data_IF_887875879338
#
_entry.id   IF_887875879338
#
_cell.length_a   1.000
_cell.length_b   1.000
_cell.length_c   1.000
_cell.angle_alpha   90.00
_cell.angle_beta   90.00
_cell.angle_gamma   90.00
#
_symmetry.space_group_name_H-M   'P 1'
#
loop_
_entity.id
_entity.type
_entity.pdbx_description
1 polymer ?
#
# COMPACT_ATOMS: atom_id res chain seq x y z
N UNK A 1 -37.78 -5.77 -27.03
CA UNK A 1 -35.92 -6.43 -27.26
C UNK A 1 -35.88 -4.56 -27.43
N UNK A 2 -35.46 -4.25 -26.32
CA UNK A 2 -34.37 -3.30 -26.72
C UNK A 2 -33.33 -2.81 -25.71
N UNK A 3 -31.98 -2.52 -25.98
CA UNK A 3 -31.03 -3.09 -24.82
C UNK A 3 -30.46 -2.23 -23.98
N UNK A 4 -30.09 -2.70 -22.94
CA UNK A 4 -29.42 -1.98 -21.94
C UNK A 4 -28.19 -1.05 -22.32
N UNK A 5 -27.87 0.09 -21.86
CA UNK A 5 -26.42 0.74 -22.11
C UNK A 5 -25.47 0.01 -21.22
N UNK A 6 -24.56 -0.69 -21.84
CA UNK A 6 -23.40 -1.11 -20.65
C UNK A 6 -22.32 0.34 -20.01
N UNK A 7 -22.48 0.62 -19.35
CA UNK A 7 -22.02 1.74 -18.54
C UNK A 7 -20.36 1.36 -18.39
N UNK A 8 -19.48 1.36 -18.99
CA UNK A 8 -17.91 1.37 -18.80
C UNK A 8 -17.83 1.78 -17.89
N UNK A 9 -17.18 1.05 -16.43
CA UNK A 9 -16.86 1.40 -15.43
C UNK A 9 -15.45 1.87 -15.24
N UNK A 10 -15.22 3.04 -15.97
CA UNK A 10 -13.46 3.66 -15.99
C UNK A 10 -12.58 2.69 -14.35
N UNK A 11 -11.80 2.03 -14.97
CA UNK A 11 -10.42 1.89 -14.18
C UNK A 11 -9.29 3.03 -14.10
N UNK A 12 -9.34 3.43 -12.93
CA UNK A 12 -8.04 4.46 -13.08
C UNK A 12 -6.76 3.94 -12.80
N UNK A 13 -5.59 3.82 -13.70
CA UNK A 13 -4.15 3.43 -13.68
C UNK A 13 -3.07 4.05 -13.87
N UNK A 14 -2.06 4.13 -13.42
CA UNK A 14 -1.10 5.19 -12.79
C UNK A 14 -0.23 4.66 -14.31
N UNK A 15 -0.62 4.03 -15.29
CA UNK A 15 0.68 4.01 -16.01
C UNK A 15 1.45 5.32 -16.71
N UNK A 16 2.83 5.65 -16.92
CA UNK A 16 3.08 6.37 -17.50
C UNK A 16 3.35 5.94 -18.77
N UNK A 17 2.91 6.64 -20.39
CA UNK A 17 2.90 5.97 -21.08
C UNK A 17 4.03 5.65 -22.08
N UNK A 18 4.45 4.31 -21.50
CA UNK A 18 5.73 3.37 -21.97
C UNK A 18 4.94 2.06 -21.95
N UNK A 19 4.74 1.68 -23.31
CA UNK A 19 4.32 0.80 -23.78
C UNK A 19 4.41 -0.87 -22.88
N UNK A 20 3.48 -1.25 -21.61
CA UNK A 20 2.96 -2.53 -21.85
C UNK A 20 2.29 -2.47 -20.14
N UNK A 21 0.89 -3.43 -20.86
CA UNK A 21 -0.13 -3.24 -19.77
C UNK A 21 0.26 -4.50 -18.76
N UNK A 22 0.72 -4.82 -17.64
CA UNK A 22 1.26 -6.31 -17.21
C UNK A 22 -0.08 -6.91 -16.86
N UNK A 23 -0.36 -7.93 -17.13
CA UNK A 23 -1.58 -8.36 -16.85
C UNK A 23 -0.92 -9.65 -15.07
N UNK A 24 -0.17 -9.14 -14.71
CA UNK A 24 0.13 -10.02 -13.16
C UNK A 24 -0.76 -9.82 -12.35
N UNK A 25 -1.53 -9.20 -12.11
CA UNK A 25 -2.71 -8.93 -10.98
C UNK A 25 -3.91 -9.50 -11.10
N UNK A 26 -4.86 -9.93 -12.50
CA UNK A 26 -5.62 -10.50 -12.93
C UNK A 26 -5.24 -12.04 -12.01
N UNK A 27 -4.60 -12.51 -12.10
CA UNK A 27 -4.37 -13.93 -11.42
C UNK A 27 -4.57 -13.81 -9.72
N UNK A 28 -3.79 -12.79 -9.34
CA UNK A 28 -4.01 -12.45 -7.53
C UNK A 28 -5.56 -12.03 -7.16
N UNK A 29 -6.52 -11.11 -8.53
CA UNK A 29 -7.58 -10.68 -7.91
C UNK A 29 -9.09 -12.09 -8.43
N UNK A 30 -8.14 -13.30 -9.40
CA UNK A 30 -9.14 -14.28 -9.50
C UNK A 30 -8.82 -15.02 -8.28
N UNK A 31 -7.87 -15.12 -7.34
CA UNK A 31 -7.03 -15.93 -6.23
C UNK A 31 -7.95 -14.99 -5.42
N UNK A 32 -7.93 -14.22 -5.14
CA UNK A 32 -8.75 -13.33 -3.74
C UNK A 32 -10.35 -13.48 -4.08
N UNK A 33 -10.94 -13.44 -4.88
CA UNK A 33 -12.12 -13.50 -5.52
C UNK A 33 -12.46 -14.64 -5.05
N UNK A 34 -11.87 -16.21 -5.25
CA UNK A 34 -12.42 -17.19 -4.95
C UNK A 34 -12.18 -16.80 -3.45
N UNK A 35 -11.15 -16.85 -2.30
CA UNK A 35 -10.77 -16.35 -1.21
C UNK A 35 -12.06 -15.74 -1.07
N UNK A 36 -12.54 -14.26 -1.21
CA UNK A 36 -13.75 -13.65 -0.74
C UNK A 36 -15.60 -13.53 -1.41
N UNK A 37 -15.20 -15.02 -2.37
CA UNK A 37 -16.59 -15.12 -3.24
C UNK A 37 -16.51 -14.07 -4.32
N UNK A 38 -17.72 -14.37 -5.11
CA UNK A 38 -17.97 -13.31 -6.19
C UNK A 38 -18.91 -12.02 -5.73
N UNK A 39 -19.10 -11.87 -4.76
CA UNK A 39 -20.09 -10.85 -3.99
C UNK A 39 -18.58 -9.76 -3.44
N UNK A 40 -18.35 -8.85 -4.05
CA UNK A 40 -18.38 -7.78 -3.69
C UNK A 40 -19.22 -6.47 -3.05
N UNK A 41 -20.18 -7.25 -2.71
CA UNK A 41 -21.23 -5.97 -2.42
C UNK A 41 -21.54 -6.70 -1.05
N UNK A 42 -20.95 -5.24 -0.04
CA UNK A 42 -20.50 -4.82 0.95
C UNK A 42 -21.74 -5.39 1.48
N UNK A 43 -21.89 -6.49 2.41
CA UNK A 43 -23.11 -6.51 3.33
C UNK A 43 -22.53 -6.21 4.57
N UNK A 44 -23.80 -4.90 4.30
CA UNK A 44 -24.00 -4.18 5.79
C UNK A 44 -24.53 -4.57 6.68
N UNK A 45 -23.80 -4.63 8.03
CA UNK A 45 -24.24 -4.62 9.33
C UNK A 45 -24.69 -5.69 10.02
N UNK A 46 -25.00 -6.97 9.41
CA UNK A 46 -25.37 -8.32 10.06
C UNK A 46 -25.27 -9.52 10.24
N UNK A 47 -24.59 -9.84 9.26
CA UNK A 47 -23.56 -11.05 8.77
C UNK A 47 -22.55 -11.49 8.12
N UNK A 48 -21.47 -11.76 9.72
CA UNK A 48 -20.25 -12.46 8.91
C UNK A 48 -20.71 -13.80 8.55
N UNK A 49 -19.88 -14.34 7.50
CA UNK A 49 -20.27 -15.18 6.13
C UNK A 49 -19.89 -16.51 7.70
N UNK A 50 -20.73 -17.47 7.64
CA UNK A 50 -19.71 -18.29 8.31
C UNK A 50 -18.66 -19.03 7.27
N UNK A 51 -17.33 -18.97 8.16
CA UNK A 51 -16.45 -19.43 7.60
C UNK A 51 -16.59 -21.14 7.42
N UNK A 52 -17.00 -21.19 6.19
CA UNK A 52 -17.03 -22.62 6.31
C UNK A 52 -15.57 -23.77 6.72
N UNK A 53 -16.37 -24.28 7.75
CA UNK A 53 -15.03 -25.07 8.58
C UNK A 53 -14.48 -25.99 7.79
N UNK A 54 -12.68 -26.48 7.98
CA UNK A 54 -11.56 -27.60 7.52
C UNK A 54 -11.22 -27.36 6.94
N UNK A 55 -10.51 -26.37 6.40
CA UNK A 55 -8.97 -25.86 5.59
C UNK A 55 -8.26 -25.99 6.96
N UNK A 56 -6.93 -26.23 7.26
CA UNK A 56 -5.78 -26.39 8.00
C UNK A 56 -5.54 -25.17 8.00
N UNK A 57 -5.24 -24.23 7.18
CA UNK A 57 -4.89 -22.53 7.88
C UNK A 57 -5.87 -21.78 8.80
N UNK A 58 -7.28 -22.26 8.64
CA UNK A 58 -8.22 -22.01 9.51
C UNK A 58 -7.93 -22.59 11.02
N UNK A 59 -8.26 -24.35 10.67
CA UNK A 59 -7.38 -24.71 12.11
C UNK A 59 -6.44 -24.45 13.00
N UNK A 60 -4.94 -24.09 12.13
CA UNK A 60 -3.94 -23.51 12.53
C UNK A 60 -3.80 -22.39 13.52
N UNK A 61 -5.05 -20.95 12.55
CA UNK A 61 -5.09 -20.05 13.50
C UNK A 61 -5.77 -19.71 14.42
N UNK A 62 -6.69 -20.81 14.82
CA UNK A 62 -7.62 -20.55 15.63
C UNK A 62 -6.96 -21.25 16.75
N UNK A 63 -6.07 -22.97 16.70
CA UNK A 63 -5.45 -23.42 17.47
C UNK A 63 -4.33 -22.68 18.22
N UNK A 64 -3.41 -21.38 17.50
CA UNK A 64 -2.24 -21.12 17.95
C UNK A 64 -3.12 -19.27 19.04
N UNK A 65 -4.45 -19.77 19.18
CA UNK A 65 -4.88 -18.52 20.23
C UNK A 65 -4.52 -17.41 20.72
N UNK A 66 -4.22 -16.68 19.35
CA UNK A 66 -3.94 -15.57 19.19
C UNK A 66 -4.06 -14.50 20.06
N UNK A 67 -5.09 -14.73 20.84
CA UNK A 67 -5.55 -12.98 21.17
C UNK A 67 -5.94 -13.65 22.90
N UNK A 68 -5.66 -14.56 23.39
CA UNK A 68 -5.76 -15.55 24.89
C UNK A 68 -4.64 -14.37 25.90
N UNK A 69 -5.39 -13.52 26.75
CA UNK A 69 -4.51 -12.62 27.80
C UNK A 69 -4.62 -11.54 27.09
N UNK A 70 -5.29 -11.00 25.65
CA UNK A 70 -5.00 -9.86 25.18
C UNK A 70 -6.34 -8.81 25.32
N UNK A 71 -6.76 -8.09 25.97
CA UNK A 71 -7.34 -7.47 26.17
C UNK A 71 -8.40 -6.43 25.31
N UNK A 72 -6.84 -5.90 24.20
CA UNK A 72 -7.25 -5.67 22.92
C UNK A 72 -7.56 -6.21 21.67
N UNK A 73 -7.91 -7.51 21.95
CA UNK A 73 -8.24 -8.58 21.07
C UNK A 73 -9.71 -9.33 21.48
N UNK A 74 -10.61 -8.94 22.14
CA UNK A 74 -12.09 -8.73 22.84
C UNK A 74 -12.98 -8.84 21.94
N UNK A 75 -14.29 -9.90 22.28
CA UNK A 75 -15.26 -10.10 21.52
C UNK A 75 -15.05 -10.33 19.87
N UNK A 76 -15.68 -9.17 19.21
CA UNK A 76 -15.73 -8.93 17.81
C UNK A 76 -14.65 -8.65 17.08
N UNK A 77 -13.39 -8.64 17.75
CA UNK A 77 -12.45 -7.73 17.43
C UNK A 77 -11.54 -9.22 17.61
N UNK A 78 -11.44 -10.37 18.23
CA UNK A 78 -11.30 -11.56 18.61
C UNK A 78 -11.55 -12.48 17.22
N UNK A 79 -12.64 -12.33 16.49
CA UNK A 79 -13.22 -12.56 15.21
C UNK A 79 -12.28 -11.96 14.30
N UNK A 80 -12.47 -10.59 14.38
CA UNK A 80 -11.42 -9.69 13.14
C UNK A 80 -10.07 -10.11 12.89
N UNK A 81 -9.09 -10.35 13.79
CA UNK A 81 -7.79 -10.32 13.79
C UNK A 81 -7.76 -12.00 13.37
N UNK A 82 -8.29 -13.26 13.81
CA UNK A 82 -8.27 -14.49 13.34
C UNK A 82 -8.67 -14.23 11.92
N UNK A 83 -9.79 -13.76 11.82
CA UNK A 83 -10.03 -13.51 9.89
C UNK A 83 -8.68 -12.61 9.28
N UNK A 84 -8.77 -11.95 9.87
CA UNK A 84 -7.54 -11.17 9.06
C UNK A 84 -6.08 -11.81 8.85
N UNK A 85 -6.02 -12.44 9.62
CA UNK A 85 -4.49 -13.64 9.58
C UNK A 85 -5.29 -15.17 8.70
N UNK A 86 -5.80 -15.37 9.10
CA UNK A 86 -6.76 -16.35 7.91
C UNK A 86 -6.68 -16.18 6.88
N UNK A 87 -7.00 -15.16 6.46
CA UNK A 87 -7.35 -14.32 5.13
C UNK A 87 -5.71 -14.13 4.17
N UNK A 88 -4.95 -13.53 4.94
CA UNK A 88 -3.76 -13.12 5.00
C UNK A 88 -2.83 -14.49 4.58
N UNK A 89 -2.66 -15.23 5.52
CA UNK A 89 -2.54 -17.16 4.77
C UNK A 89 -3.07 -17.33 3.69
N UNK A 90 -4.28 -17.53 3.56
CA UNK A 90 -4.95 -17.98 2.47
C UNK A 90 -4.12 -17.23 1.37
N UNK A 91 -4.00 -16.42 1.21
CA UNK A 91 -3.65 -15.32 0.07
C UNK A 91 -2.29 -15.40 0.09
N UNK A 92 -1.40 -15.45 0.69
CA UNK A 92 -0.20 -15.86 0.49
C UNK A 92 0.37 -17.50 0.43
N UNK A 93 -0.55 -18.31 0.67
CA UNK A 93 -0.31 -19.66 0.37
C UNK A 93 -1.14 -19.96 -1.11
N UNK A 94 -2.22 -19.28 -1.78
CA UNK A 94 -2.13 -19.38 -2.84
C UNK A 94 -1.88 -18.61 -3.95
N UNK A 95 -1.12 -17.94 -3.73
CA UNK A 95 0.08 -17.41 -4.59
C UNK A 95 1.69 -18.23 -4.24
N UNK A 96 1.56 -18.72 -3.42
CA UNK A 96 2.80 -19.81 -2.92
C UNK A 96 2.40 -21.12 -3.85
N UNK A 97 1.50 -21.96 -3.84
CA UNK A 97 0.91 -22.46 -4.30
C UNK A 97 1.17 -22.70 -6.19
N UNK A 98 0.60 -21.37 -6.74
CA UNK A 98 0.41 -21.64 -8.18
C UNK A 98 2.05 -21.01 -8.39
N UNK A 99 2.81 -20.68 -7.72
CA UNK A 99 4.48 -20.07 -8.36
C UNK A 99 4.98 -21.36 -8.04
N UNK A 100 4.89 -22.06 -6.79
CA UNK A 100 5.80 -23.17 -6.71
C UNK A 100 5.27 -24.28 -7.42
N UNK A 101 4.11 -24.50 -7.63
CA UNK A 101 3.85 -25.40 -8.01
C UNK A 101 3.37 -27.04 -7.96
N UNK A 102 3.98 -27.97 -8.50
CA UNK A 102 4.07 -29.23 -7.26
C UNK A 102 5.33 -29.21 -6.54
N UNK A 103 6.13 -28.10 -6.78
CA UNK A 103 7.29 -28.19 -5.64
C UNK A 103 6.74 -27.78 -4.34
N UNK A 104 5.16 -27.14 -4.11
CA UNK A 104 4.62 -26.85 -3.07
C UNK A 104 4.64 -27.80 -2.30
N UNK A 105 4.66 -28.05 -1.29
CA UNK A 105 4.44 -28.62 0.25
C UNK A 105 4.18 -27.72 1.48
N UNK A 106 2.34 -28.12 1.56
CA UNK A 106 1.82 -27.56 2.44
C UNK A 106 2.54 -27.85 3.55
N UNK A 107 2.55 -28.72 4.15
CA UNK A 107 3.32 -29.61 5.44
C UNK A 107 4.71 -28.17 5.76
N UNK A 108 5.40 -28.00 4.32
CA UNK A 108 6.62 -26.97 5.24
C UNK A 108 5.52 -25.17 5.37
N UNK A 109 4.64 -25.14 4.37
CA UNK A 109 4.23 -24.09 4.72
C UNK A 109 3.06 -23.96 6.10
N UNK A 110 2.57 -25.20 6.64
CA UNK A 110 2.21 -25.22 7.85
C UNK A 110 3.02 -24.80 8.73
N UNK A 111 4.25 -25.19 8.71
CA UNK A 111 5.52 -24.90 9.33
C UNK A 111 5.89 -23.36 9.99
N UNK A 112 5.69 -22.92 8.43
CA UNK A 112 6.13 -21.93 8.17
C UNK A 112 5.13 -20.36 8.98
N UNK A 113 3.69 -20.97 8.58
CA UNK A 113 2.48 -20.33 8.99
C UNK A 113 2.85 -20.27 10.66
N UNK A 114 3.12 -21.14 10.99
CA UNK A 114 3.36 -21.80 12.78
C UNK A 114 3.85 -20.02 13.10
N UNK A 115 5.52 -20.13 12.62
CA UNK A 115 6.06 -19.06 12.76
C UNK A 115 5.06 -17.26 12.51
N UNK A 116 4.74 -17.33 11.30
CA UNK A 116 3.69 -16.26 11.20
C UNK A 116 3.14 -15.85 12.46
N UNK A 117 2.17 -16.83 12.98
CA UNK A 117 1.65 -16.68 14.30
C UNK A 117 2.23 -16.35 15.18
N UNK A 118 3.24 -17.08 15.64
CA UNK A 118 4.41 -16.08 16.74
C UNK A 118 3.95 -14.33 16.78
N UNK A 119 4.98 -13.97 15.78
CA UNK A 119 5.10 -12.99 15.65
C UNK A 119 3.59 -12.14 15.68
N UNK A 120 2.59 -12.64 14.78
CA UNK A 120 0.84 -12.06 14.69
C UNK A 120 0.68 -11.67 16.42
N UNK A 121 1.15 -12.70 17.31
CA UNK A 121 1.00 -12.89 18.68
C UNK A 121 1.61 -11.72 19.31
N UNK A 122 3.02 -11.86 18.92
CA UNK A 122 3.78 -10.56 19.67
C UNK A 122 2.90 -9.41 19.36
N UNK A 123 2.91 -8.90 18.15
CA UNK A 123 1.94 -7.85 17.37
C UNK A 123 0.81 -7.03 18.52
N UNK A 124 -0.22 -8.15 19.02
CA UNK A 124 -1.29 -8.16 19.75
C UNK A 124 -0.78 -7.93 20.92
N UNK A 125 0.07 -8.64 21.58
CA UNK A 125 0.39 -8.33 22.86
C UNK A 125 1.28 -6.90 23.01
N UNK A 126 1.86 -6.74 22.03
CA UNK A 126 2.42 -4.74 21.93
C UNK A 126 1.00 -3.73 21.68
N UNK A 127 0.65 -4.22 20.88
CA UNK A 127 -0.73 -3.40 20.96
C UNK A 127 -1.39 -3.32 22.37
N UNK A 128 -1.89 -4.49 23.00
CA UNK A 128 -2.19 -4.39 24.30
C UNK A 128 -1.21 -3.61 25.36
N UNK A 129 -0.33 -3.47 25.27
CA UNK A 129 0.62 -2.76 26.31
C UNK A 129 0.81 -1.13 25.83
N UNK A 130 0.40 -1.04 24.12
CA UNK A 130 -0.26 0.31 23.70
C UNK A 130 -1.71 0.62 24.56
N UNK A 131 -2.19 -0.10 24.27
CA UNK A 131 -3.52 0.67 24.93
C UNK A 131 -3.84 0.79 26.42
N UNK A 132 -2.99 -0.46 27.26
CA UNK A 132 -2.59 0.30 28.28
C UNK A 132 -2.23 1.28 28.46
N UNK A 133 -1.51 2.12 28.44
CA UNK A 133 -0.15 2.58 28.13
C UNK A 133 -1.29 4.22 27.73
N UNK A 134 -1.81 4.53 26.59
CA UNK A 134 -2.51 5.67 25.73
C UNK A 134 -3.97 5.54 26.39
N UNK A 135 -4.29 4.67 26.97
CA UNK A 135 -6.18 4.66 26.89
C UNK A 135 -6.62 4.15 25.71
N UNK A 136 -8.31 3.74 26.12
CA UNK A 136 -9.11 3.42 24.98
C UNK A 136 -9.41 4.74 23.84
N UNK A 137 -8.87 6.11 23.84
CA UNK A 137 -9.28 6.92 22.83
C UNK A 137 -8.07 6.66 21.93
N UNK A 138 -6.92 6.12 21.76
CA UNK A 138 -6.01 5.28 20.80
C UNK A 138 -6.69 4.21 20.07
N UNK A 139 -7.45 3.14 20.45
CA UNK A 139 -7.55 2.16 19.71
C UNK A 139 -7.98 2.20 18.10
N UNK A 140 -8.51 3.31 17.78
CA UNK A 140 -8.25 3.35 16.09
C UNK A 140 -6.81 3.31 15.64
N UNK A 141 -6.00 4.14 16.40
CA UNK A 141 -4.68 3.74 15.72
C UNK A 141 -3.66 3.09 15.83
N UNK A 142 -4.12 1.91 17.43
CA UNK A 142 -3.79 1.07 17.66
C UNK A 142 -4.00 -0.18 16.85
N UNK A 143 -5.37 -0.19 16.32
CA UNK A 143 -5.65 -1.38 15.41
C UNK A 143 -5.05 -0.71 13.88
N UNK A 144 -5.30 0.46 12.92
CA UNK A 144 -4.56 0.67 12.42
C UNK A 144 -2.81 -0.11 12.07
N UNK A 145 -2.34 0.27 13.10
CA UNK A 145 -1.22 0.04 13.45
C UNK A 145 -0.42 -1.89 13.19
N UNK A 146 -1.88 -2.10 13.79
CA UNK A 146 -1.83 -3.57 14.14
C UNK A 146 -1.91 -4.13 12.40
N UNK A 147 -2.93 -3.98 11.60
CA UNK A 147 -3.04 -4.46 10.27
C UNK A 147 -2.00 -4.46 9.31
N UNK A 148 -1.43 -3.19 9.53
CA UNK A 148 -0.27 -3.05 9.01
C UNK A 148 1.02 -3.63 9.64
N UNK A 149 1.22 -3.70 10.58
CA UNK A 149 2.33 -4.47 11.22
C UNK A 149 2.36 -6.28 10.62
N UNK A 150 1.01 -6.64 10.64
CA UNK A 150 0.60 -8.30 10.42
C UNK A 150 1.03 -8.21 8.72
N UNK A 151 0.64 -7.04 7.77
CA UNK A 151 0.86 -7.06 6.92
C UNK A 151 2.20 -7.15 6.34
N UNK A 152 3.16 -6.27 6.92
CA UNK A 152 4.54 -6.10 6.97
C UNK A 152 5.23 -7.58 7.31
N UNK A 153 4.77 -8.30 8.29
CA UNK A 153 5.73 -9.34 8.45
C UNK A 153 5.02 -10.72 7.40
N UNK A 154 3.90 -10.80 7.18
CA UNK A 154 3.16 -11.62 6.05
C UNK A 154 3.94 -11.28 4.89
N UNK A 155 4.25 -10.19 4.27
CA UNK A 155 4.88 -9.63 3.18
C UNK A 155 6.59 -10.04 3.56
N UNK A 156 7.33 -9.77 4.51
CA UNK A 156 8.77 -9.98 4.91
C UNK A 156 8.72 -11.73 4.51
N UNK A 157 8.31 -12.43 5.63
CA UNK A 157 8.50 -13.63 5.82
C UNK A 157 7.68 -14.78 4.49
N UNK A 158 6.96 -14.38 3.59
CA UNK A 158 7.07 -14.58 2.58
C UNK A 158 7.74 -14.47 1.33
N UNK A 159 8.08 -13.66 1.81
CA UNK A 159 9.35 -12.99 0.94
C UNK A 159 10.94 -13.74 0.99
N UNK A 160 11.19 -13.75 2.45
CA UNK A 160 12.30 -14.60 2.96
C UNK A 160 11.92 -16.47 2.57
N UNK A 161 10.72 -16.58 2.85
CA UNK A 161 10.11 -18.08 2.46
C UNK A 161 10.61 -18.56 0.79
N UNK A 162 10.04 -17.72 -0.20
CA UNK A 162 10.33 -17.22 -1.53
C UNK A 162 11.62 -17.31 -2.15
N UNK A 163 12.64 -16.60 -1.26
CA UNK A 163 14.13 -16.75 -1.37
C UNK A 163 14.71 -17.89 -1.41
N UNK A 164 14.26 -18.59 0.22
CA UNK A 164 15.09 -19.74 0.35
C UNK A 164 14.85 -20.66 -0.65
N UNK A 165 13.82 -21.42 -0.79
CA UNK A 165 12.55 -21.92 -2.62
C UNK A 165 12.97 -21.62 -3.73
N UNK A 166 13.49 -20.51 -4.29
CA UNK A 166 13.41 -20.56 -5.61
C UNK A 166 15.17 -20.43 -5.95
N UNK A 167 15.46 -21.18 -4.85
CA UNK A 167 17.13 -22.09 -5.95
C UNK A 167 16.91 -22.79 -7.03
N UNK A 168 15.40 -23.13 -6.99
CA UNK A 168 14.74 -24.28 -8.21
C UNK A 168 13.61 -24.18 -9.35
N UNK A 169 13.09 -22.57 -9.12
CA UNK A 169 12.23 -22.18 -10.48
C UNK A 169 12.18 -21.77 -11.30
N UNK A 170 11.89 -21.80 -12.35
CA UNK A 170 12.02 -20.85 -13.60
C UNK A 170 11.12 -19.61 -13.61
N UNK A 171 10.50 -19.04 -12.29
CA UNK A 171 9.74 -17.66 -12.54
C UNK A 171 11.07 -16.27 -11.95
N UNK A 172 10.72 -15.07 -12.42
CA UNK A 172 11.52 -14.25 -11.86
C UNK A 172 11.34 -14.03 -10.58
N UNK A 173 12.28 -13.89 -9.69
CA UNK A 173 12.02 -13.48 -8.29
C UNK A 173 11.45 -12.52 -7.81
N UNK A 174 11.81 -11.69 -8.83
CA UNK A 174 10.70 -10.16 -9.25
C UNK A 174 9.28 -10.29 -8.90
N UNK A 175 8.75 -11.22 -9.88
CA UNK A 175 7.35 -11.34 -10.53
C UNK A 175 6.50 -12.12 -8.96
N UNK A 176 7.00 -12.96 -8.08
CA UNK A 176 6.90 -13.52 -7.11
C UNK A 176 6.58 -12.34 -6.13
N UNK A 177 7.57 -11.60 -5.70
CA UNK A 177 7.35 -10.64 -4.80
C UNK A 177 6.67 -9.80 -5.43
N UNK A 178 6.10 -9.33 -6.37
CA UNK A 178 5.17 -8.42 -7.11
C UNK A 178 3.73 -9.42 -6.72
N UNK A 179 3.55 -10.37 -6.99
CA UNK A 179 1.98 -11.01 -6.48
C UNK A 179 2.23 -10.84 -5.18
N UNK A 180 3.18 -11.30 -4.39
CA UNK A 180 2.87 -11.37 -2.76
C UNK A 180 2.96 -10.31 -1.99
N UNK A 181 3.51 -8.88 -2.53
CA UNK A 181 3.43 -7.65 -2.29
C UNK A 181 2.14 -7.34 -2.67
N UNK A 182 1.13 -7.28 -3.78
CA UNK A 182 -0.08 -6.79 -4.26
C UNK A 182 -1.17 -7.89 -3.60
N UNK A 183 -0.84 -9.06 -3.26
CA UNK A 183 -2.03 -9.62 -2.54
C UNK A 183 -2.16 -8.80 -0.97
N UNK A 184 -0.92 -9.10 -0.48
CA UNK A 184 -1.14 -8.42 1.05
C UNK A 184 -1.93 -7.23 1.14
N UNK A 185 -1.46 -6.02 0.31
CA UNK A 185 -1.66 -4.73 0.20
C UNK A 185 -2.91 -4.72 -0.05
N UNK A 186 -3.92 -5.72 -1.15
CA UNK A 186 -5.66 -5.89 -1.62
C UNK A 186 -6.09 -6.54 0.01
N UNK A 187 -5.25 -6.88 0.50
CA UNK A 187 -5.96 -7.78 2.02
C UNK A 187 -5.92 -6.47 3.33
N UNK A 188 -4.80 -6.07 3.25
CA UNK A 188 -4.71 -4.91 4.15
C UNK A 188 -6.05 -3.47 3.86
N UNK A 189 -5.67 -3.17 2.55
CA UNK A 189 -6.88 -2.37 2.33
C UNK A 189 -8.19 -2.40 2.45
N UNK A 190 -8.48 -3.63 2.51
CA UNK A 190 -9.82 -4.39 2.37
C UNK A 190 -10.25 -4.52 3.66
N UNK A 191 -9.29 -5.11 4.85
CA UNK A 191 -9.42 -5.18 6.08
C UNK A 191 -9.55 -3.66 7.04
N UNK A 192 -8.67 -2.62 6.23
CA UNK A 192 -8.53 -1.24 6.74
C UNK A 192 -10.13 -0.80 6.38
N UNK A 193 -10.78 -1.26 5.14
CA UNK A 193 -12.45 -0.59 5.15
C UNK A 193 -12.88 -1.14 6.02
N UNK A 194 -12.99 -2.12 5.92
CA UNK A 194 -13.98 -3.24 7.12
C UNK A 194 -13.62 -3.31 8.38
N UNK A 195 -12.45 -2.24 9.23
CA UNK A 195 -12.34 -2.28 10.26
C UNK A 195 -13.11 -0.38 10.76
N UNK A 196 -12.96 0.45 9.84
CA UNK A 196 -13.44 1.19 9.37
C UNK A 196 -15.22 1.56 9.16
N UNK A 197 -15.78 0.54 8.44
CA UNK A 197 -17.66 0.61 8.75
C UNK A 197 -17.70 -0.52 9.57
N UNK A 198 -17.43 -1.40 10.24
CA UNK A 198 -17.65 -2.68 10.88
C UNK A 198 -17.35 -1.80 12.82
N UNK A 199 -16.52 -0.96 12.80
CA UNK A 199 -16.23 -0.64 14.37
C UNK A 199 -15.86 0.91 13.96
N UNK A 200 -16.35 1.71 13.21
CA UNK A 200 -16.30 2.74 13.52
C UNK A 200 -14.90 3.41 13.00
N UNK A 201 -13.34 2.68 12.93
CA UNK A 201 -11.86 2.79 12.91
C UNK A 201 -11.29 3.16 11.87
N UNK A 202 -11.97 4.46 11.43
CA UNK A 202 -11.33 4.94 10.00
C UNK A 202 -10.42 5.91 9.87
N UNK A 203 -9.06 6.07 9.32
CA UNK A 203 -8.11 7.29 9.28
C UNK A 203 -9.17 8.16 8.96
N UNK A 204 -8.48 8.78 10.20
CA UNK A 204 -9.34 10.27 10.43
C UNK A 204 -8.24 11.86 9.89
N UNK A 205 -7.33 11.52 9.77
CA UNK A 205 -6.27 12.58 9.72
C UNK A 205 -5.52 11.58 8.16
N UNK A 206 -5.83 12.31 7.19
CA UNK A 206 -4.72 11.67 5.86
C UNK A 206 -4.09 13.21 5.57
N UNK A 207 -3.58 13.66 6.42
CA UNK A 207 -2.98 15.20 5.73
C UNK A 207 -1.74 15.12 4.53
N UNK A 208 -1.09 13.92 4.18
CA UNK A 208 -0.27 13.76 3.22
C UNK A 208 -1.03 13.60 1.93
N UNK A 209 -2.07 12.64 2.13
CA UNK A 209 -2.71 12.33 1.10
C UNK A 209 -3.58 13.99 0.45
N UNK A 210 -4.01 14.87 1.61
CA UNK A 210 -4.64 16.39 1.06
C UNK A 210 -3.65 16.96 0.46
N UNK A 211 -2.19 17.02 1.19
CA UNK A 211 -1.65 18.18 0.51
C UNK A 211 -0.93 17.68 -0.69
N UNK A 212 -1.11 16.32 -1.07
CA UNK A 212 -0.09 15.65 -2.11
C UNK A 212 -1.43 16.07 -3.52
N UNK A 213 -2.37 16.04 -3.28
CA UNK A 213 -3.41 16.38 -4.18
C UNK A 213 -3.78 18.05 -3.92
N UNK A 214 -3.32 18.29 -3.20
CA UNK A 214 -3.36 19.92 -3.49
C UNK A 214 -2.56 20.31 -4.60
N UNK A 215 -0.93 20.02 -4.15
CA UNK A 215 0.26 20.15 -4.73
C UNK A 215 -0.22 19.90 -6.70
N UNK A 216 -0.75 18.73 -6.52
CA UNK A 216 -1.07 17.58 -7.96
C UNK A 216 -2.44 18.55 -8.66
N UNK A 217 -3.28 18.62 -7.77
CA UNK A 217 -4.45 20.20 -8.16
C UNK A 217 -3.77 21.68 -8.57
N UNK A 218 -2.83 22.22 -8.12
CA UNK A 218 -2.39 23.47 -8.46
C UNK A 218 -1.36 22.66 -9.88
N UNK A 219 -0.76 21.91 -10.07
CA UNK A 219 -0.30 21.52 -11.12
C UNK A 219 -0.98 21.50 -12.49
N UNK A 220 -2.35 20.73 -12.65
CA UNK A 220 -3.54 20.98 -13.62
C UNK A 220 -3.56 22.43 -14.28
N UNK A 221 -3.47 23.65 -13.26
CA UNK A 221 -3.93 25.14 -13.66
C UNK A 221 -2.60 25.92 -14.28
N UNK A 222 -1.34 25.14 -13.57
CA UNK A 222 -0.42 26.26 -13.55
C UNK A 222 0.45 25.89 -15.12
N UNK A 223 1.38 26.79 -15.41
CA UNK A 223 1.76 26.49 -17.01
C UNK A 223 3.08 25.69 -17.18
N UNK A 224 3.36 24.67 -18.13
CA UNK A 224 3.77 23.53 -18.11
C UNK A 224 5.52 23.94 -17.30
N UNK A 225 5.85 25.02 -18.17
CA UNK A 225 7.26 25.24 -17.59
C UNK A 225 7.49 25.57 -15.82
N UNK A 226 6.53 25.78 -15.66
CA UNK A 226 6.47 26.25 -13.53
C UNK A 226 6.55 24.65 -13.68
N UNK A 227 5.61 23.86 -13.84
CA UNK A 227 5.52 22.39 -13.73
C UNK A 227 6.82 21.59 -13.73
N UNK A 228 7.15 21.64 -15.50
CA UNK A 228 8.74 21.20 -15.45
C UNK A 228 9.97 21.26 -14.03
N UNK A 229 10.06 22.77 -13.59
CA UNK A 229 10.66 23.50 -13.39
C UNK A 229 10.55 22.78 -11.43
N UNK A 230 9.27 22.67 -11.20
CA UNK A 230 9.17 21.54 -10.00
C UNK A 230 9.78 20.28 -10.03
N UNK A 231 9.49 19.25 -11.05
CA UNK A 231 10.16 18.31 -11.58
C UNK A 231 11.43 18.35 -11.43
N UNK A 232 12.77 19.51 -11.85
CA UNK A 232 13.68 19.96 -12.41
C UNK A 232 14.01 20.25 -10.85
N UNK A 233 13.54 20.94 -9.58
CA UNK A 233 14.06 20.65 -8.97
C UNK A 233 14.02 19.61 -7.80
N UNK A 234 12.74 18.17 -7.90
CA UNK A 234 12.47 17.46 -7.47
C UNK A 234 13.71 16.25 -7.88
N UNK A 235 13.84 16.12 -8.73
CA UNK A 235 15.13 15.51 -9.84
C UNK A 235 16.47 15.66 -9.18
N UNK A 236 16.97 16.74 -9.17
CA UNK A 236 18.45 17.36 -8.40
C UNK A 236 18.32 17.07 -6.83
N UNK A 237 17.49 17.33 -5.99
CA UNK A 237 17.33 17.15 -4.58
C UNK A 237 16.90 15.43 -4.42
N UNK A 238 16.75 14.98 -5.40
CA UNK A 238 16.74 13.21 -5.11
C UNK A 238 18.00 12.74 -5.42
N UNK A 239 19.09 13.09 -6.20
CA UNK A 239 20.16 12.84 -6.74
C UNK A 239 20.96 12.95 -5.50
N UNK A 240 20.91 14.34 -4.90
CA UNK A 240 21.64 14.53 -3.97
C UNK A 240 21.75 13.85 -2.45
N UNK A 241 20.32 13.55 -2.52
CA UNK A 241 19.92 12.21 -1.42
C UNK A 241 20.24 11.22 -1.58
N UNK A 242 21.07 10.71 -2.87
CA UNK A 242 21.28 9.40 -3.03
C UNK A 242 20.08 8.38 -3.00
N UNK A 243 18.96 8.59 -3.00
CA UNK A 243 17.88 8.01 -3.44
C UNK A 243 17.91 6.90 -4.69
N UNK A 244 18.62 7.12 -5.69
CA UNK A 244 18.72 6.33 -6.39
C UNK A 244 19.06 4.60 -6.10
N UNK A 245 20.03 5.14 -5.00
CA UNK A 245 21.22 4.00 -4.08
C UNK A 245 20.66 3.11 -3.50
N UNK A 246 19.28 3.17 -3.30
CA UNK A 246 18.50 1.78 -2.62
C UNK A 246 17.41 1.28 -3.68
N UNK A 247 17.54 1.69 -4.83
CA UNK A 247 16.67 0.62 -5.87
C UNK A 247 17.82 -0.26 -6.92
N UNK A 248 16.77 -1.06 -7.20
CA UNK A 248 17.57 -1.67 -8.56
C UNK A 248 18.04 -1.09 -9.51
N UNK A 249 19.42 -1.70 -9.95
CA UNK A 249 20.01 -0.73 -11.34
C UNK A 249 18.60 -0.24 -12.50
N UNK A 250 18.25 -1.08 -13.30
CA UNK A 250 17.08 -0.97 -14.12
C UNK A 250 15.70 -0.11 -13.78
N UNK A 251 15.37 -0.15 -12.18
CA UNK A 251 14.78 1.13 -11.80
C UNK A 251 15.16 2.39 -11.25
N UNK A 252 16.57 2.38 -11.04
CA UNK A 252 16.92 3.81 -10.70
C UNK A 252 16.83 4.07 -12.26
N UNK A 253 17.67 3.68 -12.88
CA UNK A 253 17.99 4.12 -14.27
C UNK A 253 16.66 4.38 -15.06
N UNK A 254 15.36 3.91 -15.53
CA UNK A 254 14.40 4.23 -15.69
C UNK A 254 13.63 5.17 -15.55
N UNK A 255 13.83 5.14 -13.81
CA UNK A 255 13.38 6.64 -13.24
C UNK A 255 13.97 8.14 -13.19
N UNK A 256 15.49 7.73 -13.25
CA UNK A 256 16.03 9.01 -13.88
C UNK A 256 15.94 9.05 -15.53
N UNK A 257 15.50 7.90 -16.26
CA UNK A 257 15.06 9.16 -17.48
C UNK A 257 13.80 9.21 -17.50
N UNK A 258 12.58 8.88 -16.99
CA UNK A 258 11.65 9.64 -17.14
C UNK A 258 11.57 11.23 -16.01
N UNK A 259 12.04 11.60 -15.00
CA UNK A 259 12.35 12.34 -14.31
C UNK A 259 13.21 13.62 -15.04
N UNK A 260 14.25 12.70 -15.81
CA UNK A 260 15.07 13.69 -16.56
C UNK A 260 14.39 14.27 -17.52
N UNK A 261 13.43 13.51 -18.44
CA UNK A 261 12.17 13.91 -19.67
C UNK A 261 11.45 14.53 -18.67
N UNK A 262 10.70 14.44 -18.09
CA UNK A 262 9.74 15.19 -17.44
C UNK A 262 10.35 16.92 -17.08
N UNK A 263 11.68 16.61 -16.95
CA UNK A 263 12.66 18.16 -16.18
C UNK A 263 13.24 18.89 -17.46
N UNK A 264 13.77 18.76 -18.75
CA UNK A 264 14.07 19.11 -19.70
C UNK A 264 13.67 18.62 -20.97
N UNK A 265 13.05 17.55 -21.02
CA UNK A 265 12.42 17.12 -22.36
C UNK A 265 11.20 18.03 -23.17
N UNK A 266 11.47 19.10 -23.85
CA UNK A 266 10.50 19.76 -24.63
C UNK A 266 9.14 18.92 -25.15
N UNK A 267 9.28 17.47 -25.58
CA UNK A 267 8.13 16.62 -26.01
C UNK A 267 7.67 15.85 -24.89
N UNK A 268 7.69 15.68 -23.53
CA UNK A 268 6.96 15.24 -23.08
C UNK A 268 6.32 16.54 -21.81
N UNK A 269 5.39 16.29 -21.27
CA UNK A 269 4.17 16.80 -21.04
C UNK A 269 4.35 16.56 -19.20
N UNK A 270 5.02 16.71 -18.32
CA UNK A 270 4.67 16.65 -16.84
C UNK A 270 3.34 16.49 -15.98
N UNK A 271 2.71 17.50 -16.64
CA UNK A 271 1.52 17.72 -16.09
C UNK A 271 0.70 16.54 -16.67
N UNK A 272 0.63 16.19 -17.83
CA UNK A 272 -0.40 14.99 -18.54
C UNK A 272 -0.08 13.83 -17.60
N UNK A 273 1.33 13.45 -17.45
CA UNK A 273 1.50 12.31 -16.91
C UNK A 273 1.18 12.47 -15.09
N UNK A 274 1.71 13.44 -14.12
CA UNK A 274 0.68 13.75 -12.97
C UNK A 274 -0.70 13.77 -13.06
N UNK A 275 -1.67 14.37 -14.03
CA UNK A 275 -2.70 14.15 -13.91
C UNK A 275 -3.33 12.59 -13.65
N UNK A 276 -2.75 11.95 -14.11
CA UNK A 276 -3.03 9.97 -13.75
C UNK A 276 -2.98 9.84 -12.46
N UNK A 277 -1.57 10.33 -11.34
CA UNK A 277 -1.76 10.27 -10.16
C UNK A 277 -2.78 11.04 -9.48
N UNK A 278 -2.58 12.14 -10.19
CA UNK A 278 -3.74 13.31 -9.02
C UNK A 278 -5.49 12.29 -9.00
N UNK A 279 -5.92 11.84 -10.34
CA UNK A 279 -7.03 11.22 -10.06
C UNK A 279 -6.80 10.10 -8.92
N UNK A 280 -6.11 9.34 -9.21
CA UNK A 280 -5.88 8.03 -8.07
C UNK A 280 -5.70 8.67 -6.90
N UNK A 281 -5.31 9.72 -6.09
CA UNK A 281 -5.32 10.31 -5.19
C UNK A 281 -6.75 11.10 -5.39
N UNK A 282 -7.57 11.43 -5.64
CA UNK A 282 -8.61 11.80 -5.79
C UNK A 282 -9.54 11.17 -5.43
N UNK A 283 -9.50 9.61 -6.03
CA UNK A 283 -10.50 8.59 -5.69
C UNK A 283 -10.49 8.20 -4.45
N UNK A 284 -8.74 8.25 -3.77
CA UNK A 284 -8.44 7.90 -2.43
C UNK A 284 -9.45 8.75 -1.36
N UNK A 285 -9.14 10.22 -1.74
CA UNK A 285 -9.90 11.12 -0.64
C UNK A 285 -11.80 10.82 -0.85
N UNK A 286 -11.73 10.46 -1.73
CA UNK A 286 -13.54 9.60 -2.16
C UNK A 286 -13.74 8.61 -1.59
N UNK A 287 -13.02 7.87 -1.45
CA UNK A 287 -13.05 6.23 -0.85
C UNK A 287 -12.92 6.62 1.10
N UNK A 288 -11.58 7.54 1.29
CA UNK A 288 -11.87 8.19 2.36
C UNK A 288 -13.33 8.78 3.31
N UNK A 289 -13.50 9.70 2.51
CA UNK A 289 -14.88 10.38 2.40
C UNK A 289 -16.43 9.69 2.17
N UNK A 290 -15.88 8.90 1.47
CA UNK A 290 -17.78 8.06 1.10
C UNK A 290 -18.02 6.49 1.96
N UNK A 291 -16.32 5.96 2.11
CA UNK A 291 -15.98 4.89 2.18
C UNK A 291 -17.16 4.04 1.15
N UNK A 292 -16.70 4.49 -0.09
CA UNK A 292 -17.31 3.77 -1.07
C UNK A 292 -16.23 3.07 -2.69
N UNK A 293 -16.05 1.54 -2.15
CA UNK A 293 -15.20 1.10 -3.01
C UNK A 293 -15.58 1.41 -4.40
N UNK A 294 -14.43 1.93 -4.73
CA UNK A 294 -13.97 2.01 -6.53
C UNK A 294 -12.73 1.11 -7.09
N UNK A 295 -13.24 0.61 -8.53
CA UNK A 295 -12.84 -0.61 -9.23
C UNK A 295 -10.96 0.31 -9.62
N UNK A 296 -10.37 0.14 -8.84
CA UNK A 296 -9.10 0.30 -8.87
C UNK A 296 -8.00 -0.93 -9.86
N UNK A 297 -7.12 -0.20 -10.29
CA UNK A 297 -5.96 -0.88 -11.04
C UNK A 297 -4.69 -1.35 -9.97
N UNK A 298 -4.00 -2.35 -9.52
CA UNK A 298 -3.16 -2.85 -8.55
C UNK A 298 -2.24 -1.49 -8.70
N UNK A 299 -1.43 -0.62 -9.08
CA UNK A 299 -0.81 0.12 -9.44
C UNK A 299 -1.47 1.04 -8.69
N UNK A 300 -3.09 1.52 -8.77
CA UNK A 300 -3.86 2.45 -8.13
C UNK A 300 -4.01 1.99 -6.32
N UNK A 301 -4.10 0.54 -6.43
CA UNK A 301 -4.29 -0.16 -4.47
C UNK A 301 -2.97 -0.01 -4.40
N UNK A 302 -1.86 0.07 -4.92
CA UNK A 302 -0.02 0.17 -4.25
C UNK A 302 -0.08 1.92 -3.93
N UNK A 303 -0.53 2.51 -4.61
CA UNK A 303 -0.47 4.08 -4.24
C UNK A 303 -1.21 4.44 -2.85
N UNK A 304 -2.72 3.40 -3.10
CA UNK A 304 -3.84 4.15 -1.68
C UNK A 304 -3.06 3.61 -0.45
N UNK A 305 -2.42 2.03 -0.21
CA UNK A 305 -1.47 1.66 1.25
C UNK A 305 -0.21 2.37 1.01
N UNK A 306 0.54 2.89 0.02
CA UNK A 306 1.77 3.82 0.45
C UNK A 306 0.90 5.51 1.20
N UNK A 307 -0.07 5.62 0.77
CA UNK A 307 -0.31 6.82 0.96
C UNK A 307 -1.00 6.47 2.62
N UNK A 308 -1.80 5.63 2.55
CA UNK A 308 -2.05 5.05 4.23
C UNK A 308 -1.03 5.18 4.65
N UNK A 309 -0.07 4.36 4.47
CA UNK A 309 1.46 4.47 5.44
C UNK A 309 2.14 5.91 5.77
N UNK A 310 1.68 6.50 4.71
CA UNK A 310 2.73 7.91 4.70
C UNK A 310 1.77 8.69 5.52
N UNK A 311 0.18 8.84 5.20
CA UNK A 311 -0.67 9.37 6.29
C UNK A 311 -0.33 8.72 7.88
N UNK A 312 -0.28 7.40 8.26
CA UNK A 312 -0.01 7.27 9.63
C UNK A 312 1.07 7.64 9.97
N UNK A 313 2.20 7.51 9.22
CA UNK A 313 3.55 8.42 10.00
C UNK A 313 3.67 9.24 10.44
N UNK A 314 2.61 10.52 9.50
CA UNK A 314 2.52 11.51 9.82
C UNK A 314 1.19 12.40 10.49
N UNK A 315 0.25 11.33 10.86
CA UNK A 315 -0.83 11.24 11.78
C UNK A 315 0.02 11.20 13.53
N UNK A 316 1.10 10.87 13.54
CA UNK A 316 1.63 10.74 14.82
C UNK A 316 2.48 11.97 15.02
N UNK A 317 3.02 13.01 14.45
CA UNK A 317 3.94 13.61 14.36
C UNK A 317 3.41 15.30 14.23
N UNK A 318 2.73 15.89 15.20
CA UNK A 318 2.20 17.05 15.45
C UNK A 318 1.07 17.51 14.39
N UNK A 319 0.20 18.43 14.22
CA UNK A 319 -0.78 18.73 13.75
C UNK A 319 0.07 19.65 12.54
N UNK A 320 -0.68 19.43 11.66
CA UNK A 320 0.21 20.35 10.14
C UNK A 320 1.04 20.16 9.60
N UNK A 321 1.41 19.15 9.60
CA UNK A 321 3.24 19.29 9.04
C UNK A 321 3.82 19.76 7.96
N UNK A 322 2.89 19.41 6.44
CA UNK A 322 2.56 20.18 5.76
C UNK A 322 2.39 21.63 5.32
N UNK A 323 2.04 21.92 6.11
CA UNK A 323 1.24 23.53 5.97
C UNK A 323 2.32 24.29 5.56
N UNK A 324 3.76 24.57 6.59
CA UNK A 324 4.59 25.28 6.04
C UNK A 324 5.13 24.88 4.37
N UNK A 325 5.47 24.08 3.81
CA UNK A 325 5.76 23.30 3.06
C UNK A 325 4.64 24.18 1.51
N UNK A 326 3.48 23.30 2.03
CA UNK A 326 2.36 24.11 1.20
C UNK A 326 2.47 25.98 0.85
N UNK A 327 2.14 26.36 2.06
CA UNK A 327 3.00 27.80 2.16
C UNK A 327 3.71 28.21 1.43
N UNK A 328 4.79 27.65 1.32
CA UNK A 328 6.06 27.88 0.38
C UNK A 328 6.06 27.65 -0.79
N UNK A 329 5.07 26.61 -1.06
CA UNK A 329 4.22 26.26 -2.47
C UNK A 329 3.88 27.47 -2.74
N UNK A 330 2.92 27.37 -2.40
CA UNK A 330 2.09 28.62 -3.13
C UNK A 330 2.63 29.72 -3.35
N UNK A 331 3.63 30.57 -2.64
CA UNK A 331 4.61 31.54 -2.71
C UNK A 331 5.19 31.06 -3.93
N UNK A 332 6.09 30.15 -4.01
CA UNK A 332 6.93 29.88 -4.90
C UNK A 332 5.64 30.21 -6.09
N UNK A 333 4.73 29.57 -6.38
CA UNK A 333 4.08 29.59 -7.63
C UNK A 333 3.62 30.75 -8.14
N UNK A 334 3.14 32.18 -7.54
CA UNK A 334 3.32 33.49 -7.63
C UNK A 334 4.74 34.19 -7.78
N UNK A 335 5.89 33.85 -7.57
CA UNK A 335 6.81 34.98 -7.45
C UNK A 335 8.38 34.55 -8.04
N UNK A 336 7.96 33.21 -8.72
CA UNK A 336 9.24 32.65 -9.23
C UNK A 336 10.53 32.52 -8.63
N UNK A 337 10.36 32.06 -7.21
CA UNK A 337 11.13 32.18 -6.36
C UNK A 337 12.29 30.96 -6.38
N UNK A 338 13.14 30.44 -6.06
CA UNK A 338 14.11 29.37 -5.96
C UNK A 338 13.35 28.07 -4.59
N UNK A 339 12.85 27.34 -4.95
CA UNK A 339 12.14 26.72 -4.54
C UNK A 339 12.70 24.98 -3.81
N UNK A 340 14.09 25.30 -4.47
CA UNK A 340 15.23 24.00 -4.32
C UNK A 340 15.20 23.58 -2.52
N UNK A 341 15.14 24.37 -1.68
CA UNK A 341 15.45 24.80 -0.38
C UNK A 341 13.92 23.92 0.30
N UNK A 342 12.98 24.73 -0.02
CA UNK A 342 11.97 23.69 0.38
C UNK A 342 11.39 22.30 0.10
N UNK A 343 12.11 22.32 -1.10
CA UNK A 343 11.94 20.62 -1.68
C UNK A 343 12.76 20.09 -0.70
N UNK A 344 13.87 20.43 -0.53
CA UNK A 344 14.96 19.82 0.66
C UNK A 344 14.51 19.58 1.47
N UNK A 345 13.68 20.26 2.35
CA UNK A 345 13.38 20.44 3.68
C UNK A 345 12.28 19.49 3.49
N UNK A 346 11.27 19.57 2.91
CA UNK A 346 10.59 18.16 3.31
C UNK A 346 10.85 16.94 2.42
N UNK A 347 12.00 16.52 1.76
CA UNK A 347 12.43 15.44 1.70
C UNK A 347 13.31 14.89 2.94
N UNK A 348 14.05 15.58 3.46
CA UNK A 348 14.64 15.68 4.41
C UNK A 348 13.72 15.04 5.99
N UNK A 349 12.54 15.32 5.79
CA UNK A 349 11.72 15.27 6.98
C UNK A 349 10.95 14.22 6.72
N UNK A 350 10.69 13.67 5.09
CA UNK A 350 10.43 12.20 5.01
C UNK A 350 10.86 11.43 5.43
N UNK A 351 12.32 11.37 5.18
CA UNK A 351 13.40 10.87 5.07
C UNK A 351 13.52 10.40 7.04
N UNK A 352 13.60 11.58 7.66
CA UNK A 352 13.38 11.90 8.85
C UNK A 352 12.29 10.80 9.17
N UNK A 353 11.03 11.27 9.23
CA UNK A 353 10.10 10.68 9.90
C UNK A 353 10.01 8.95 9.33
N UNK A 354 10.36 8.61 8.33
CA UNK A 354 10.78 7.21 8.00
C UNK A 354 11.87 6.59 8.75
N UNK A 355 12.91 7.12 9.05
CA UNK A 355 13.98 6.59 9.99
C UNK A 355 12.84 6.39 11.80
N UNK A 356 12.24 6.63 12.04
CA UNK A 356 11.62 7.26 13.36
C UNK A 356 10.47 6.06 13.02
N UNK A 357 10.11 5.79 12.01
CA UNK A 357 8.97 4.30 12.19
C UNK A 357 9.91 3.12 12.61
N UNK A 358 8.49 2.06 13.11
CA UNK A 358 8.71 0.76 13.07
C UNK A 358 9.96 -0.03 11.70
N UNK A 359 10.77 -0.56 12.03
CA UNK A 359 11.54 -1.09 10.86
C UNK A 359 10.55 -2.00 10.13
N UNK A 360 9.68 -3.26 10.49
CA UNK A 360 8.65 -3.73 9.99
C UNK A 360 8.34 -3.33 8.75
N UNK A 361 7.37 -1.83 9.31
CA UNK A 361 6.64 -0.78 8.43
C UNK A 361 7.16 -0.09 7.72
N UNK A 362 8.80 0.27 7.83
CA UNK A 362 9.70 0.59 7.43
C UNK A 362 10.34 -0.16 5.61
N UNK A 363 10.12 -1.11 6.25
CA UNK A 363 10.84 -2.33 5.23
C UNK A 363 9.41 -2.44 4.33
N UNK A 364 8.15 -2.61 5.25
CA UNK A 364 6.91 -2.92 4.17
C UNK A 364 6.89 -1.84 2.94
N UNK A 365 6.95 -0.33 3.40
CA UNK A 365 6.71 1.05 2.78
C UNK A 365 7.99 0.81 1.83
N UNK A 366 8.89 0.51 2.28
CA UNK A 366 10.28 0.28 0.67
C UNK A 366 9.55 -0.50 -0.40
N UNK A 367 9.12 -1.70 0.05
CA UNK A 367 8.57 -3.10 -0.60
C UNK A 367 7.72 -2.29 -1.48
N UNK A 368 6.76 -1.94 -1.09
CA UNK A 368 5.55 -1.55 -1.88
C UNK A 368 5.81 -0.25 -2.86
N UNK A 369 6.85 0.93 -2.02
CA UNK A 369 7.16 1.82 -3.14
C UNK A 369 8.23 1.39 -4.55
N UNK A 370 8.92 0.16 -4.40
CA UNK A 370 9.51 -0.41 -5.07
C UNK A 370 8.86 -1.30 -5.79
N UNK A 371 7.70 -2.37 -5.87
CA UNK A 371 7.32 -2.96 -6.33
C UNK A 371 6.29 -1.83 -7.41
N UNK A 372 5.52 -0.84 -6.66
CA UNK A 372 4.83 0.53 -7.75
C UNK A 372 6.21 0.90 -8.69
N UNK A 373 7.14 1.27 -8.39
CA UNK A 373 8.43 1.94 -9.67
C UNK A 373 8.24 0.83 -10.68
N UNK A 374 9.15 -0.45 -9.98
CA UNK A 374 8.95 -1.53 -10.89
C UNK A 374 7.75 -2.10 -11.39
N UNK A 375 6.32 -1.95 -11.47
CA UNK A 375 5.42 -2.01 -12.17
C UNK A 375 5.18 -0.85 -13.21
N UNK A 376 5.46 0.50 -12.55
CA UNK A 376 5.16 1.91 -13.59
C UNK A 376 6.41 1.84 -14.51
N UNK A 377 7.42 1.66 -14.12
CA UNK A 377 8.51 1.96 -15.02
C UNK A 377 9.65 1.43 -16.12
N UNK A 378 9.30 -0.03 -15.18
CA UNK A 378 10.67 -1.11 -15.72
C UNK A 378 9.76 -1.89 -16.56
N UNK A 379 8.58 -1.43 -17.49
CA UNK A 379 7.75 -2.39 -18.58
C UNK A 379 8.37 -3.70 -19.22
N UNK A 380 9.79 -4.21 -19.07
CA UNK A 380 10.04 -5.16 -19.52
C UNK A 380 9.89 -6.09 -18.99
N UNK A 381 8.36 -7.44 -19.25
CA UNK A 381 8.17 -8.51 -19.60
C UNK A 381 7.34 -8.71 -20.25
#
# INVERSE_FOLDING_TARGET
MSQFPHGLTKCYSIKFDVQGSVRLGEEVVETLSHIFGSKYNVISRRSFLPVEDDDYITSTVRLALLCTNVIFCQDDTKQFAEEYVIVQAKGVENILKSLLGDQFKRKVYENQLKLYLEYVRYILKSANNKLTEEGKDSLQNIWLDVIKKISAKFQELASIFVAQYHIESKQSMKDMNHKLILATVIIELKYLHRVCIGHGMCVKSFEYTTALYSILEQFAIMDEDKVRLFIRYLHEELYNMSFYTILSETTAHQLQIILNDMAYSSNVSPKNLLSTLQKVVAARIEFLRTNKDEKLSHDALLVHVILSDMDRMYSIAKPQQFHEFLTNFFQWKQKNINFSKDIKEVLNEIRNGMQQMDEDLRVKLINEVRVLLEMTVDGDY
#
